data_IF_076221291230
#
_entry.id   IF_076221291230
#
_cell.length_a   1.000
_cell.length_b   1.000
_cell.length_c   1.000
_cell.angle_alpha   90.00
_cell.angle_beta   90.00
_cell.angle_gamma   90.00
#
_symmetry.space_group_name_H-M   'P 1'
#
loop_
_entity.id
_entity.type
_entity.pdbx_description
1 polymer ?
#
# COMPACT_ATOMS: atom_id res chain seq x y z
N UNK A 1 -6.08 -15.38 -7.23
CA UNK A 1 -5.21 -15.82 -5.69
C UNK A 1 -6.20 -15.12 -4.38
N UNK A 2 -6.24 -15.91 -3.60
CA UNK A 2 -6.48 -15.73 -2.16
C UNK A 2 -5.25 -15.47 -1.85
N UNK A 3 -5.19 -14.68 0.04
CA UNK A 3 -4.84 -14.16 0.88
C UNK A 3 -3.85 -15.17 1.28
N UNK A 4 -4.06 -16.62 1.41
CA UNK A 4 -3.44 -17.86 2.27
C UNK A 4 -1.98 -18.13 1.04
N UNK A 5 -2.51 -18.26 -0.49
CA UNK A 5 -1.72 -18.37 -1.74
C UNK A 5 -0.73 -17.41 -1.97
N UNK A 6 -1.34 -16.42 -1.86
CA UNK A 6 -0.12 -15.04 -2.09
C UNK A 6 0.92 -15.37 -0.68
N UNK A 7 0.58 -15.04 0.50
CA UNK A 7 1.60 -15.52 1.43
C UNK A 7 2.65 -17.12 1.28
N UNK A 8 1.67 -18.13 1.03
CA UNK A 8 2.79 -19.04 0.70
C UNK A 8 3.91 -18.89 -0.19
N UNK A 9 3.33 -18.31 -1.47
CA UNK A 9 4.13 -17.64 -2.87
C UNK A 9 5.00 -16.76 -2.47
N UNK A 10 4.83 -15.74 -1.65
CA UNK A 10 5.69 -15.22 -1.14
C UNK A 10 6.39 -15.39 0.04
N UNK A 11 6.53 -16.01 0.78
CA UNK A 11 7.45 -16.72 1.37
C UNK A 11 8.27 -17.92 -0.03
N UNK A 12 8.05 -18.07 -0.59
CA UNK A 12 9.10 -18.93 -1.62
C UNK A 12 10.27 -17.75 -2.45
N UNK A 13 9.21 -17.00 -2.70
CA UNK A 13 10.30 -15.50 -3.86
C UNK A 13 11.15 -14.64 -2.71
N UNK A 14 10.39 -14.38 -1.59
CA UNK A 14 11.47 -13.87 -0.33
C UNK A 14 13.03 -15.21 -0.17
N UNK A 15 13.23 -16.11 -0.43
CA UNK A 15 14.30 -17.24 -0.36
C UNK A 15 15.04 -16.95 -0.81
N UNK A 16 14.20 -16.63 -2.71
CA UNK A 16 15.05 -16.57 -4.15
C UNK A 16 15.78 -15.37 -4.22
N UNK A 17 15.24 -14.34 -3.54
CA UNK A 17 15.54 -13.23 -3.81
C UNK A 17 17.24 -12.83 -2.96
N UNK A 18 18.05 -11.92 -3.79
CA UNK A 18 19.28 -11.35 -3.45
C UNK A 18 19.61 -10.94 -2.18
N UNK A 19 20.94 -11.00 -1.70
CA UNK A 19 21.17 -10.42 -0.23
C UNK A 19 20.64 -8.83 -0.41
N UNK A 20 20.02 -7.97 0.41
CA UNK A 20 20.19 -6.39 0.35
C UNK A 20 19.41 -5.92 -1.07
N UNK A 21 18.03 -6.95 -1.12
CA UNK A 21 17.18 -6.52 -2.07
C UNK A 21 16.06 -5.74 -1.62
N UNK A 22 15.34 -5.18 -2.32
CA UNK A 22 13.86 -4.22 -2.18
C UNK A 22 13.11 -5.01 -3.55
N UNK A 23 11.95 -5.07 -2.73
CA UNK A 23 10.27 -5.28 -3.18
C UNK A 23 9.17 -4.47 -3.52
N UNK A 24 9.53 -4.16 -4.65
CA UNK A 24 8.30 -3.11 -5.03
C UNK A 24 6.66 -3.53 -4.94
N UNK A 25 5.88 -3.43 -3.77
CA UNK A 25 4.44 -3.87 -3.70
C UNK A 25 3.21 -2.79 -4.20
N UNK A 26 2.49 -3.21 -4.66
CA UNK A 26 1.37 -1.80 -5.37
C UNK A 26 0.02 -2.77 -4.17
N UNK A 27 -1.11 -2.05 -3.77
CA UNK A 27 -2.23 -1.82 -3.10
C UNK A 27 -3.00 -3.20 -3.17
N UNK A 28 -2.37 -4.44 -3.71
CA UNK A 28 -3.73 -5.21 -3.98
C UNK A 28 -4.29 -5.97 -2.90
N UNK A 29 -5.38 -6.45 -3.03
CA UNK A 29 -6.39 -6.29 -1.62
C UNK A 29 -5.22 -7.61 -0.73
N UNK A 30 -4.92 -8.75 -1.28
CA UNK A 30 -3.60 -9.47 -0.39
C UNK A 30 -2.58 -9.35 -0.30
N UNK A 31 -1.72 -8.09 -0.47
CA UNK A 31 -0.92 -7.40 0.06
C UNK A 31 -1.23 -6.62 0.97
N UNK A 32 -2.31 -5.96 1.53
CA UNK A 32 -2.41 -5.27 2.51
C UNK A 32 -3.14 -6.08 3.53
N UNK A 33 -3.44 -7.21 3.44
CA UNK A 33 -3.43 -8.23 4.47
C UNK A 33 -2.96 -7.84 5.74
N UNK A 34 -4.16 -7.58 7.16
CA UNK A 34 -3.64 -7.31 8.31
C UNK A 34 -3.27 -8.54 9.33
N UNK A 35 -2.19 -8.31 9.83
CA UNK A 35 -1.86 -9.49 11.25
C UNK A 35 -3.05 -9.55 12.12
N UNK A 36 -3.90 -10.59 12.19
CA UNK A 36 -5.55 -10.42 12.66
C UNK A 36 -5.10 -10.02 14.02
N UNK A 37 -3.84 -10.05 15.08
CA UNK A 37 -3.36 -9.26 16.25
C UNK A 37 -2.92 -8.07 16.55
N UNK A 38 -3.01 -7.28 15.42
CA UNK A 38 -2.56 -5.95 15.34
C UNK A 38 -3.69 -5.59 14.33
N UNK A 39 -4.76 -5.82 14.19
CA UNK A 39 -6.35 -5.12 13.65
C UNK A 39 -6.49 -4.08 14.47
N UNK A 40 -6.59 -2.82 14.36
CA UNK A 40 -7.59 -1.61 14.83
C UNK A 40 -8.61 -2.17 14.93
N UNK A 41 -9.67 -2.16 16.33
CA UNK A 41 -10.81 -1.78 16.43
C UNK A 41 -11.13 -0.94 14.88
N UNK A 42 -12.72 -1.16 14.78
CA UNK A 42 -13.44 -0.58 13.68
C UNK A 42 -14.82 0.21 14.10
N UNK A 43 -15.64 0.74 13.10
CA UNK A 43 -16.99 0.91 13.56
C UNK A 43 -17.87 -0.14 13.26
N UNK A 44 -17.29 -1.00 12.77
CA UNK A 44 -18.29 -2.20 12.66
C UNK A 44 -17.87 -3.75 13.93
N UNK A 45 -17.12 -3.28 14.64
CA UNK A 45 -16.73 -4.04 16.26
C UNK A 45 -18.12 -3.59 16.88
N UNK A 46 -18.74 -4.69 18.32
CA UNK A 46 -19.22 -4.28 19.27
C UNK A 46 -18.73 -3.05 20.06
N UNK A 47 -19.20 -2.14 20.79
CA UNK A 47 -18.85 -1.29 21.81
C UNK A 47 -17.73 -2.63 22.84
N UNK A 48 -18.62 -3.60 22.93
CA UNK A 48 -18.02 -4.26 24.03
C UNK A 48 -16.18 -4.54 23.75
N UNK A 49 -16.35 -5.53 22.60
CA UNK A 49 -15.47 -5.60 21.95
C UNK A 49 -13.75 -4.49 21.69
N UNK A 50 -14.37 -3.32 21.39
CA UNK A 50 -13.27 -2.48 21.41
C UNK A 50 -12.85 -1.99 22.64
N UNK A 51 -14.01 -2.12 23.61
CA UNK A 51 -13.04 -1.76 25.58
C UNK A 51 -12.63 -3.23 25.68
N UNK A 52 -12.73 -4.53 25.60
CA UNK A 52 -12.47 -5.71 25.84
C UNK A 52 -10.77 -5.65 25.16
N UNK A 53 -10.69 -5.15 23.76
CA UNK A 53 -9.43 -4.80 23.18
C UNK A 53 -8.43 -3.76 23.70
N UNK A 54 -9.45 -2.74 23.83
CA UNK A 54 -8.17 -1.97 24.98
C UNK A 54 -7.56 -2.10 26.21
N UNK A 55 -8.43 -2.57 27.16
CA UNK A 55 -7.86 -3.27 28.33
C UNK A 55 -7.16 -4.40 27.93
N UNK A 56 -7.29 -5.43 27.17
CA UNK A 56 -6.47 -6.25 26.93
C UNK A 56 -5.15 -6.16 26.43
N UNK A 57 -4.51 -4.92 25.88
CA UNK A 57 -3.69 -4.14 25.35
C UNK A 57 -2.88 -2.96 26.27
N UNK A 58 -3.49 -3.22 27.60
CA UNK A 58 -3.13 -2.26 28.76
C UNK A 58 -3.36 -0.78 27.95
N UNK A 59 -3.90 -0.59 27.44
CA UNK A 59 -4.36 0.92 26.93
C UNK A 59 -4.92 1.57 27.94
N UNK A 60 -4.23 2.79 28.26
CA UNK A 60 -4.54 3.93 29.86
C UNK A 60 -5.80 4.12 29.10
N UNK A 61 -6.74 4.47 30.11
CA UNK A 61 -7.59 5.70 29.98
C UNK A 61 -7.81 7.04 29.44
N UNK A 62 -8.58 7.62 28.90
CA UNK A 62 -8.05 9.27 28.53
C UNK A 62 -8.76 9.94 29.44
N UNK A 63 -8.18 11.19 30.03
CA UNK A 63 -7.38 11.78 31.19
C UNK A 63 -8.52 12.32 31.59
N UNK A 64 -9.94 12.40 30.60
CA UNK A 64 -11.30 12.94 31.10
C UNK A 64 -12.29 11.66 31.71
N UNK A 65 -11.72 10.31 31.17
CA UNK A 65 -12.85 9.30 30.89
C UNK A 65 -12.46 8.86 32.46
N UNK A 66 -13.63 8.29 32.96
CA UNK A 66 -14.03 7.69 34.53
C UNK A 66 -13.69 6.12 33.92
N UNK A 67 -14.21 5.90 33.10
CA UNK A 67 -13.75 4.22 32.75
C UNK A 67 -14.38 3.95 31.11
N UNK A 68 -14.03 3.16 29.90
CA UNK A 68 -14.03 2.65 28.80
C UNK A 68 -15.40 3.07 28.52
N UNK A 69 -16.14 2.23 29.08
CA UNK A 69 -18.00 2.00 29.02
C UNK A 69 -18.56 3.54 28.78
N UNK A 70 -18.06 4.48 29.67
CA UNK A 70 -18.49 5.64 29.36
C UNK A 70 -18.46 6.70 27.85
N UNK A 71 -17.49 6.62 27.23
CA UNK A 71 -17.30 6.70 26.44
C UNK A 71 -18.17 6.32 24.73
N UNK A 72 -18.09 7.04 23.56
CA UNK A 72 -18.60 6.79 22.83
C UNK A 72 -18.09 5.77 21.82
N UNK A 73 -18.17 4.89 20.85
CA UNK A 73 -17.53 3.76 19.83
C UNK A 73 -16.52 4.59 19.35
N UNK A 74 -17.16 6.04 18.47
CA UNK A 74 -15.90 6.91 18.14
C UNK A 74 -14.84 7.34 18.85
N UNK A 75 -15.13 7.96 20.45
CA UNK A 75 -13.83 8.46 20.98
C UNK A 75 -13.20 7.33 21.15
N UNK A 76 -13.45 5.61 21.07
CA UNK A 76 -12.88 4.69 21.99
C UNK A 76 -12.06 4.58 21.08
N UNK A 77 -12.37 4.40 19.14
CA UNK A 77 -11.46 4.00 18.44
C UNK A 77 -10.65 4.82 18.21
N UNK A 78 -10.75 6.38 17.96
CA UNK A 78 -9.97 7.65 17.88
C UNK A 78 -8.54 7.52 19.47
N UNK A 79 -9.37 6.89 20.51
CA UNK A 79 -7.90 6.66 21.03
C UNK A 79 -6.93 5.64 20.85
N UNK A 80 -7.86 4.47 20.73
CA UNK A 80 -7.29 3.51 20.30
C UNK A 80 -5.93 3.78 19.28
N UNK A 81 -6.57 4.36 18.29
CA UNK A 81 -5.03 4.53 17.09
C UNK A 81 -3.73 4.74 17.11
N UNK A 82 -3.13 5.88 18.43
CA UNK A 82 -1.86 6.11 18.51
C UNK A 82 -1.02 4.62 18.83
N UNK A 83 -1.65 3.97 19.75
CA UNK A 83 -1.18 2.77 20.54
C UNK A 83 -0.95 2.13 19.73
N UNK A 84 -1.88 1.74 18.22
CA UNK A 84 -1.08 0.10 17.64
C UNK A 84 -1.13 0.83 16.17
N UNK A 85 -0.40 0.53 15.46
CA UNK A 85 0.11 0.24 14.28
C UNK A 85 -0.69 -0.92 13.39
N UNK A 86 -1.72 -0.62 12.93
CA UNK A 86 -1.77 -2.26 12.20
C UNK A 86 -0.40 -2.44 10.93
N UNK A 87 -0.04 -3.88 11.20
CA UNK A 87 1.19 -4.66 10.35
C UNK A 87 0.47 -5.55 9.23
N UNK A 88 1.00 -5.11 8.13
CA UNK A 88 0.61 -5.81 7.49
C UNK A 88 1.21 -7.25 7.45
N UNK A 89 0.77 -8.41 6.96
CA UNK A 89 0.96 -9.92 6.95
C UNK A 89 2.36 -10.03 5.97
N UNK A 90 2.71 -9.36 5.22
CA UNK A 90 3.67 -9.72 4.39
C UNK A 90 4.85 -8.71 4.93
N UNK A 91 4.70 -7.39 5.65
CA UNK A 91 6.03 -6.69 6.16
C UNK A 91 6.45 -7.68 7.15
N UNK A 92 5.37 -8.50 7.89
CA UNK A 92 5.94 -9.32 9.07
C UNK A 92 6.57 -10.77 8.85
N UNK A 93 6.15 -11.15 8.08
CA UNK A 93 6.65 -11.73 6.77
C UNK A 93 8.15 -11.99 6.76
N UNK A 94 8.32 -10.65 5.79
CA UNK A 94 9.27 -9.99 5.02
C UNK A 94 11.02 -9.96 6.49
N UNK A 95 9.88 -9.28 7.87
CA UNK A 95 11.11 -8.56 8.38
C UNK A 95 11.67 -10.02 9.58
N UNK A 96 10.62 -11.31 9.65
CA UNK A 96 10.96 -12.53 10.12
C UNK A 96 11.92 -13.51 9.24
N UNK A 97 11.57 -13.38 8.04
CA UNK A 97 12.88 -13.96 7.10
C UNK A 97 13.69 -13.82 6.63
N UNK A 98 13.81 -12.30 6.03
CA UNK A 98 14.61 -11.63 5.16
C UNK A 98 14.75 -10.12 6.11
N UNK A 99 15.16 -10.21 7.07
CA UNK A 99 15.25 -8.67 7.25
C UNK A 99 15.93 -7.94 7.04
N UNK A 100 17.15 -8.06 5.87
CA UNK A 100 17.83 -7.91 4.78
C UNK A 100 17.25 -6.79 3.65
N UNK A 101 15.80 -7.48 3.54
CA UNK A 101 14.53 -7.27 2.30
C UNK A 101 14.18 -5.87 2.60
N UNK A 102 14.02 -5.17 1.97
CA UNK A 102 13.21 -4.11 2.03
C UNK A 102 11.93 -3.79 1.25
N UNK A 103 10.86 -3.42 1.90
CA UNK A 103 9.86 -3.40 1.05
C UNK A 103 9.28 -2.12 0.96
N UNK A 104 9.28 -1.42 -0.11
CA UNK A 104 8.50 -0.85 -0.96
C UNK A 104 7.12 -0.24 -1.42
N UNK A 105 6.36 0.53 -0.77
CA UNK A 105 4.96 0.71 -1.08
C UNK A 105 4.60 1.39 -1.88
N UNK A 106 4.20 1.00 -3.23
CA UNK A 106 3.82 2.53 -4.06
C UNK A 106 2.04 2.88 -3.26
N UNK A 107 2.09 4.54 -3.81
CA UNK A 107 0.89 5.08 -3.76
C UNK A 107 -0.13 4.27 -4.48
N UNK A 108 -1.33 4.53 -3.85
CA UNK A 108 -2.52 3.94 -4.56
C UNK A 108 -2.93 4.42 -5.78
N UNK A 109 -3.31 4.04 -6.75
CA UNK A 109 -3.70 4.31 -8.20
C UNK A 109 -2.41 4.68 -8.85
N UNK A 110 -1.25 4.34 -8.36
CA UNK A 110 -0.14 5.02 -9.26
C UNK A 110 0.82 3.93 -10.00
N UNK A 111 -0.37 3.45 -10.86
CA UNK A 111 0.63 1.80 -11.21
C UNK A 111 1.90 2.48 -12.17
N UNK A 112 1.92 3.72 -13.00
CA UNK A 112 2.81 4.18 -14.21
C UNK A 112 4.43 4.16 -13.06
N UNK A 113 4.45 4.25 -11.57
CA UNK A 113 5.42 4.28 -10.67
C UNK A 113 6.20 2.80 -10.47
N UNK A 114 5.09 1.73 -11.44
CA UNK A 114 5.49 -0.17 -11.16
C UNK A 114 5.99 -0.51 -12.32
N UNK A 115 7.08 -0.53 -12.45
CA UNK A 115 8.05 -1.15 -13.49
C UNK A 115 7.41 -2.36 -13.85
N UNK A 116 7.13 -3.08 -13.25
CA UNK A 116 6.27 -4.24 -13.77
C UNK A 116 5.23 -4.22 -14.74
N UNK A 117 3.98 -3.23 -14.63
CA UNK A 117 3.06 -2.70 -15.72
C UNK A 117 3.66 -2.78 -16.95
N UNK A 118 5.14 -2.01 -17.32
CA UNK A 118 5.38 -2.12 -18.39
C UNK A 118 5.84 -3.37 -19.35
N UNK A 119 7.01 -4.48 -18.07
CA UNK A 119 6.84 -5.43 -18.69
C UNK A 119 5.82 -5.96 -18.83
N UNK A 120 4.53 -6.27 -18.13
CA UNK A 120 3.31 -6.58 -18.57
C UNK A 120 3.14 -5.90 -19.91
N UNK A 121 3.03 -5.18 -19.71
CA UNK A 121 2.19 -4.56 -21.29
C UNK A 121 3.57 -5.46 -22.49
N UNK A 122 4.60 -5.18 -22.53
CA UNK A 122 5.09 -5.89 -23.24
C UNK A 122 4.70 -7.68 -23.56
N UNK A 123 4.48 -8.03 -22.59
CA UNK A 123 4.44 -9.88 -22.82
C UNK A 123 2.99 -9.85 -23.20
N UNK A 124 2.08 -8.84 -22.37
CA UNK A 124 0.38 -9.10 -23.10
C UNK A 124 0.60 -8.68 -24.34
N UNK A 125 0.92 -7.73 -24.96
CA UNK A 125 1.63 -7.08 -26.55
C UNK A 125 1.78 -8.14 -27.15
N UNK A 126 2.42 -9.33 -26.94
CA UNK A 126 3.47 -10.26 -27.78
C UNK A 126 2.03 -11.39 -27.79
N UNK A 127 1.48 -11.75 -26.79
CA UNK A 127 0.68 -12.46 -26.47
C UNK A 127 -0.87 -12.06 -27.99
N UNK A 128 -0.95 -10.75 -27.75
CA UNK A 128 -2.29 -9.83 -28.92
C UNK A 128 -1.41 -10.17 -30.00
N UNK A 129 -0.61 -10.30 -30.35
CA UNK A 129 0.10 -10.29 -32.09
C UNK A 129 -0.27 -11.97 -32.34
N UNK A 130 -0.19 -12.78 -31.29
CA UNK A 130 -0.34 -14.02 -31.69
C UNK A 130 -1.67 -14.49 -31.79
N UNK A 131 -2.65 -13.91 -30.79
CA UNK A 131 -4.19 -14.52 -31.12
C UNK A 131 -4.75 -13.46 -32.40
N UNK A 132 -3.81 -12.14 -32.75
CA UNK A 132 -4.75 -11.81 -34.04
C UNK A 132 -3.90 -12.36 -35.51
N UNK A 133 -3.20 -13.28 -34.68
CA UNK A 133 -2.55 -13.98 -36.43
C UNK A 133 -3.38 -15.42 -36.83
N UNK A 134 -3.65 -15.68 -38.05
CA UNK A 134 -4.66 -16.70 -38.46
C UNK A 134 -3.55 -17.68 -38.39
N UNK A 135 -2.90 -18.53 -37.90
CA UNK A 135 -1.96 -19.02 -37.77
C UNK A 135 -2.66 -20.60 -36.59
N UNK A 136 -1.96 -21.60 -37.08
CA UNK A 136 -2.10 -23.10 -36.37
C UNK A 136 -2.20 -23.14 -35.28
N UNK A 137 -1.11 -21.76 -34.95
CA UNK A 137 -0.34 -21.58 -33.47
C UNK A 137 -1.83 -20.65 -32.71
N UNK A 138 -3.18 -20.66 -32.79
CA UNK A 138 -4.12 -20.42 -32.47
C UNK A 138 -5.05 -21.68 -31.30
N UNK A 139 -4.48 -22.35 -30.96
CA UNK A 139 -4.60 -23.11 -29.87
C UNK A 139 -4.65 -22.91 -28.52
N UNK A 140 -6.08 -22.45 -28.64
CA UNK A 140 -6.43 -21.81 -27.82
C UNK A 140 -6.76 -22.50 -25.97
N UNK A 141 -5.41 -23.27 -25.68
CA UNK A 141 -4.92 -24.65 -24.92
C UNK A 141 -4.21 -23.63 -23.80
N UNK A 142 -4.60 -23.76 -22.69
CA UNK A 142 -3.58 -22.96 -21.29
C UNK A 142 -2.55 -23.03 -21.71
N UNK A 143 -1.74 -24.60 -22.23
CA UNK A 143 -0.32 -24.84 -22.33
C UNK A 143 0.64 -23.99 -23.39
N UNK A 144 -0.02 -23.96 -24.20
CA UNK A 144 0.13 -23.00 -25.68
C UNK A 144 0.67 -21.91 -25.08
N UNK A 145 -0.66 -20.80 -23.88
CA UNK A 145 -0.68 -19.86 -23.74
C UNK A 145 0.81 -19.38 -22.94
N UNK A 146 0.55 -20.33 -21.89
CA UNK A 146 1.76 -20.57 -20.87
C UNK A 146 3.09 -20.38 -21.57
N UNK A 147 3.58 -21.43 -22.47
CA UNK A 147 4.79 -21.65 -23.23
C UNK A 147 5.01 -20.20 -24.01
N UNK A 148 4.34 -19.24 -24.62
CA UNK A 148 4.32 -18.43 -25.01
C UNK A 148 4.89 -17.31 -24.09
N UNK A 149 4.21 -17.35 -23.09
CA UNK A 149 4.64 -16.25 -21.81
C UNK A 149 5.77 -16.53 -21.48
N UNK A 150 6.38 -17.68 -21.49
CA UNK A 150 7.75 -18.43 -20.68
C UNK A 150 8.76 -17.87 -21.54
N UNK A 151 7.85 -18.18 -22.58
CA UNK A 151 9.28 -17.68 -23.94
C UNK A 151 9.56 -15.83 -23.99
N UNK A 152 8.55 -15.24 -23.81
CA UNK A 152 8.31 -14.54 -24.06
C UNK A 152 9.01 -12.94 -22.71
N UNK A 153 8.72 -13.98 -21.33
CA UNK A 153 9.26 -13.57 -19.85
C UNK A 153 10.91 -13.83 -20.13
N UNK A 154 11.50 -15.19 -20.85
CA UNK A 154 12.90 -15.47 -21.19
C UNK A 154 13.75 -14.38 -22.41
N UNK A 155 12.61 -13.53 -23.06
CA UNK A 155 13.43 -12.68 -23.92
C UNK A 155 13.44 -11.22 -23.08
N UNK A 156 13.01 -11.19 -21.79
CA UNK A 156 13.25 -9.86 -21.30
C UNK A 156 14.25 -10.12 -20.55
N UNK A 157 15.81 -8.80 -21.07
CA UNK A 157 16.83 -8.58 -20.93
C UNK A 157 16.76 -7.44 -19.91
N UNK A 158 18.05 -7.76 -19.42
CA UNK A 158 18.24 -6.72 -18.14
C UNK A 158 18.06 -5.57 -18.64
N UNK A 159 18.77 -5.11 -19.73
CA UNK A 159 18.77 -3.23 -20.48
C UNK A 159 17.49 -3.17 -20.75
N UNK A 160 16.04 -4.23 -21.29
CA UNK A 160 15.07 -4.28 -21.42
C UNK A 160 14.14 -3.21 -19.72
N UNK A 161 14.45 -4.36 -18.74
CA UNK A 161 14.22 -3.85 -17.42
C UNK A 161 14.76 -2.87 -16.73
N UNK A 162 15.88 -2.17 -16.55
CA UNK A 162 16.07 -1.09 -16.86
C UNK A 162 15.76 0.08 -17.44
N UNK A 163 15.48 -0.32 -18.38
CA UNK A 163 14.60 1.08 -19.20
C UNK A 163 13.32 1.29 -18.51
N UNK A 164 12.47 -0.08 -18.20
CA UNK A 164 11.21 -0.07 -17.55
C UNK A 164 11.47 0.54 -16.34
N UNK A 165 12.27 0.47 -15.68
CA UNK A 165 12.39 1.09 -14.38
C UNK A 165 12.53 2.56 -14.29
N UNK A 166 13.77 2.67 -15.06
CA UNK A 166 13.98 3.95 -15.42
C UNK A 166 12.92 4.87 -16.11
N UNK A 167 12.17 4.13 -16.74
CA UNK A 167 10.40 4.93 -17.27
C UNK A 167 9.86 5.28 -15.59
N UNK A 168 9.86 4.59 -14.82
CA UNK A 168 8.84 4.46 -13.81
C UNK A 168 9.58 6.02 -12.71
N UNK A 169 11.14 5.79 -12.25
CA UNK A 169 11.56 6.93 -12.03
C UNK A 169 11.39 8.46 -12.72
N UNK A 170 10.95 8.65 -14.28
CA UNK A 170 10.77 9.69 -14.96
C UNK A 170 9.68 10.43 -14.32
N UNK A 171 8.59 9.06 -14.20
CA UNK A 171 7.57 10.06 -13.64
C UNK A 171 7.60 9.96 -12.15
N UNK A 172 8.37 9.38 -11.33
CA UNK A 172 8.02 10.22 -9.84
C UNK A 172 9.27 11.18 -10.05
N UNK A 173 10.09 11.79 -10.77
CA UNK A 173 10.92 12.98 -10.60
C UNK A 173 9.52 14.36 -11.37
N UNK A 174 8.86 13.72 -12.28
CA UNK A 174 7.64 14.88 -12.43
C UNK A 174 6.59 14.96 -11.87
N UNK A 175 6.16 13.76 -10.72
CA UNK A 175 5.20 14.43 -9.64
C UNK A 175 6.44 15.49 -8.80
N UNK A 176 7.40 15.23 -8.45
CA UNK A 176 7.89 15.43 -7.93
C UNK A 176 8.40 17.39 -8.06
N UNK A 177 8.35 17.48 -9.37
CA UNK A 177 8.74 18.64 -9.80
C UNK A 177 7.34 19.71 -9.99
N UNK A 178 6.02 18.99 -10.20
CA UNK A 178 4.66 19.34 -10.03
C UNK A 178 4.14 19.86 -9.09
N UNK A 179 4.65 19.48 -7.48
CA UNK A 179 3.87 19.40 -7.03
C UNK A 179 4.71 19.60 -6.02
N UNK A 180 5.47 20.32 -6.72
CA UNK A 180 6.42 21.80 -5.85
C UNK A 180 7.01 21.00 -4.47
N UNK A 181 6.71 19.95 -4.03
CA UNK A 181 7.32 19.46 -2.89
C UNK A 181 8.75 19.47 -2.55
N UNK A 182 10.01 19.01 -3.47
CA UNK A 182 11.30 19.65 -3.34
C UNK A 182 11.00 21.44 -2.98
N UNK A 183 10.33 22.16 -2.67
CA UNK A 183 10.83 23.54 -2.29
C UNK A 183 9.94 23.44 -0.96
N UNK A 184 8.80 22.81 -0.36
CA UNK A 184 8.27 22.59 0.75
C UNK A 184 8.46 22.09 1.50
N UNK A 185 8.92 20.84 1.40
CA UNK A 185 9.68 19.83 2.70
C UNK A 185 11.46 20.70 3.03
N UNK A 186 11.95 21.40 2.49
CA UNK A 186 13.05 21.86 3.05
C UNK A 186 12.52 23.37 4.00
N UNK A 187 11.10 23.51 4.33
CA UNK A 187 10.47 24.60 4.77
C UNK A 187 9.84 24.12 5.96
N UNK A 188 9.72 22.98 6.20
CA UNK A 188 8.51 22.16 7.49
C UNK A 188 9.61 22.78 8.50
N UNK A 189 9.53 23.46 8.75
CA UNK A 189 10.30 24.33 10.61
C UNK A 189 9.28 23.06 11.58
N UNK A 190 10.19 22.65 12.17
CA UNK A 190 9.68 21.53 13.22
C UNK A 190 8.25 22.23 14.16
N UNK A 191 7.15 21.74 13.98
CA UNK A 191 5.91 22.01 14.85
C UNK A 191 6.63 21.76 16.40
N UNK A 192 7.03 22.88 17.03
CA UNK A 192 7.01 22.55 18.52
C UNK A 192 5.89 22.87 19.37
N UNK A 193 5.48 21.82 19.84
CA UNK A 193 3.67 22.61 20.44
C UNK A 193 4.48 22.44 21.90
N UNK A 194 4.40 23.67 22.63
CA UNK A 194 4.98 23.70 23.62
C UNK A 194 3.05 23.90 24.61
N UNK A 195 3.90 22.89 25.39
CA UNK A 195 2.46 22.07 26.61
C UNK A 195 2.06 23.81 27.62
N UNK A 196 2.78 24.21 27.74
CA UNK A 196 2.95 24.97 28.86
C UNK A 196 1.99 26.83 28.31
N UNK A 197 1.71 26.85 27.44
CA UNK A 197 0.85 28.41 26.64
C UNK A 197 -0.64 27.79 27.51
N UNK A 198 -1.16 28.23 28.56
CA UNK A 198 -2.62 28.18 28.83
C UNK A 198 -2.90 29.96 28.13
N UNK A 199 -2.91 29.92 26.59
CA UNK A 199 -4.36 30.91 25.75
C UNK A 199 -5.49 30.69 25.30
N UNK A 200 -6.78 31.16 25.63
CA UNK A 200 -7.66 30.72 25.79
C UNK A 200 -8.02 31.97 24.27
N UNK A 201 -8.28 31.56 22.91
CA UNK A 201 -9.44 32.19 22.53
C UNK A 201 -9.44 31.59 21.07
N UNK A 202 -10.94 31.19 20.88
CA UNK A 202 -11.64 30.66 19.80
C UNK A 202 -11.51 31.53 18.58
N UNK A 203 -11.20 31.32 17.59
CA UNK A 203 -12.27 31.30 15.91
C UNK A 203 -12.09 30.19 15.14
N UNK A 204 -13.38 29.46 14.68
CA UNK A 204 -13.70 28.65 14.02
C UNK A 204 -14.62 29.48 12.98
N UNK A 205 -13.62 29.50 11.67
CA UNK A 205 -14.36 30.08 10.74
C UNK A 205 -15.25 29.03 9.96
N UNK A 206 -16.15 29.03 9.54
CA UNK A 206 -16.77 28.08 8.52
C UNK A 206 -16.17 28.00 7.40
N UNK A 207 -15.63 26.58 7.00
CA UNK A 207 -14.84 26.53 5.89
C UNK A 207 -16.34 25.89 4.97
N UNK A 208 -17.26 26.54 4.21
CA UNK A 208 -18.26 26.56 3.47
C UNK A 208 -17.58 25.72 2.05
N UNK A 209 -18.36 23.93 2.19
CA UNK A 209 -18.04 23.15 1.21
C UNK A 209 -18.27 23.48 0.02
N UNK A 210 -17.69 24.05 -1.18
CA UNK A 210 -18.23 24.05 -2.08
C UNK A 210 -18.17 22.57 -3.11
N UNK A 211 -19.71 21.74 -3.10
CA UNK A 211 -19.54 20.79 -3.83
C UNK A 211 -19.30 21.40 -5.24
N UNK A 212 -18.22 21.01 -5.78
CA UNK A 212 -18.04 20.95 -7.74
C UNK A 212 -17.48 19.59 -7.67
N UNK A 213 -18.46 18.47 -7.83
CA UNK A 213 -19.02 17.41 -8.84
C UNK A 213 -18.58 17.70 -9.95
N UNK A 214 -17.49 17.43 -10.42
CA UNK A 214 -16.92 17.59 -12.00
C UNK A 214 -16.83 16.55 -12.34
N UNK A 215 -17.68 15.59 -13.12
CA UNK A 215 -17.62 14.67 -14.11
C UNK A 215 -16.24 14.91 -14.91
N UNK A 216 -15.68 13.77 -14.99
CA UNK A 216 -14.88 13.35 -16.54
C UNK A 216 -14.68 11.63 -16.13
N UNK A 217 -16.16 11.56 -17.27
CA UNK A 217 -16.13 10.69 -17.75
C UNK A 217 -15.59 11.22 -19.29
N UNK A 218 -14.22 10.46 -19.47
CA UNK A 218 -13.72 9.89 -20.99
C UNK A 218 -12.66 9.28 -21.31
#
# INVERSE_FOLDING_TARGET
>A
MNGKQYEEWFRKVLNLLPPMSAVVIDQAPYHTMLVPETKNPTMSWLKEDIVAWLIRRNIPLPPDAIQFQTLTKAALINHARPYFKPVRVIEQITKQLRPDVELIWLPVEHCELNAIELIWAYVKGAMAKVNRSNAEEKEGSINTTRALCEKKLKSVTPELWAKCVKHSINFENHYWEKDHINQEIQQIEPVIINLDSSDSESDWDEIELHDDISDCNE
#
